data_IF_986606619349
#
_entry.id   IF_986606619349
#
_cell.length_a   1.000
_cell.length_b   1.000
_cell.length_c   1.000
_cell.angle_alpha   90.00
_cell.angle_beta   90.00
_cell.angle_gamma   90.00
#
_symmetry.space_group_name_H-M   'P 1'
#
loop_
_entity.id
_entity.type
_entity.pdbx_description
1 polymer ?
#
# COMPACT_ATOMS: atom_id res chain seq x y z
N UNK A 1 7.27 -16.00 -15.51
CA UNK A 1 7.11 -15.86 -14.06
C UNK A 1 8.33 -15.75 -13.29
N UNK A 2 8.46 -14.62 -12.92
CA UNK A 2 9.99 -14.14 -11.86
C UNK A 2 9.43 -14.40 -10.35
N UNK A 3 10.42 -15.84 -9.86
CA UNK A 3 9.78 -16.05 -8.56
C UNK A 3 9.63 -15.13 -7.58
N UNK A 4 10.14 -13.85 -7.52
CA UNK A 4 10.41 -12.33 -6.98
C UNK A 4 8.87 -12.31 -6.49
N UNK A 5 8.12 -12.01 -7.81
CA UNK A 5 7.04 -11.26 -7.77
C UNK A 5 5.71 -12.14 -6.97
N UNK A 6 5.83 -13.59 -7.04
CA UNK A 6 5.27 -14.18 -6.41
C UNK A 6 5.42 -14.52 -4.48
N UNK A 7 6.48 -14.53 -4.36
CA UNK A 7 7.24 -14.18 -3.11
C UNK A 7 6.93 -12.95 -2.15
N UNK A 8 6.86 -11.76 -3.21
CA UNK A 8 6.71 -10.39 -2.89
C UNK A 8 4.84 -10.05 -2.29
N UNK A 9 4.27 -10.70 -3.30
CA UNK A 9 2.49 -10.94 -2.92
C UNK A 9 2.52 -11.79 -1.68
N UNK A 10 3.34 -12.63 -1.62
CA UNK A 10 3.18 -13.75 -0.21
C UNK A 10 3.31 -12.71 0.56
N UNK A 11 4.58 -12.23 1.16
CA UNK A 11 5.33 -11.16 2.55
C UNK A 11 3.74 -10.41 1.84
N UNK A 12 3.31 -9.12 0.98
CA UNK A 12 2.32 -8.37 1.26
C UNK A 12 0.81 -8.85 1.70
N UNK A 13 0.44 -10.01 1.54
CA UNK A 13 -0.28 -11.09 2.36
C UNK A 13 -0.28 -11.11 2.97
N UNK A 14 0.76 -11.52 3.99
CA UNK A 14 0.83 -11.62 5.52
C UNK A 14 1.18 -10.51 6.30
N UNK A 15 1.87 -9.19 5.59
CA UNK A 15 2.58 -7.90 6.29
C UNK A 15 1.17 -7.29 6.25
N UNK A 16 0.09 -6.96 5.27
CA UNK A 16 -0.86 -6.11 5.44
C UNK A 16 -1.62 -6.00 6.16
N UNK A 17 -2.23 -7.14 6.71
CA UNK A 17 -3.32 -7.42 7.93
C UNK A 17 -2.83 -6.95 9.22
N UNK A 18 -1.15 -7.45 9.71
CA UNK A 18 -0.06 -6.57 10.50
C UNK A 18 -0.39 -5.34 10.42
N UNK A 19 0.03 -4.58 9.27
CA UNK A 19 0.43 -3.27 9.67
C UNK A 19 -1.22 -2.48 9.59
N UNK A 20 -2.24 -3.10 8.81
CA UNK A 20 -3.50 -2.75 9.49
C UNK A 20 -4.37 -2.88 10.46
N UNK A 21 -3.95 -3.96 11.35
CA UNK A 21 -3.96 -4.25 12.61
C UNK A 21 -3.46 -3.15 13.53
N UNK A 22 -1.95 -2.96 13.17
CA UNK A 22 -0.83 -1.92 14.15
C UNK A 22 -1.68 -0.75 13.77
N UNK A 23 -2.06 -0.38 12.60
CA UNK A 23 -2.85 1.17 12.13
C UNK A 23 -4.64 1.10 13.33
N UNK A 24 -5.15 -0.14 13.19
CA UNK A 24 -6.26 -0.32 14.17
C UNK A 24 -6.34 0.30 15.37
N UNK A 25 -5.15 -0.34 15.82
CA UNK A 25 -4.67 0.15 17.58
C UNK A 25 -4.11 1.52 17.40
N UNK A 26 -3.37 2.24 16.52
CA UNK A 26 -2.97 3.34 16.81
C UNK A 26 -4.07 4.59 16.62
N UNK A 27 -4.44 5.64 17.32
CA UNK A 27 -5.60 5.80 17.77
C UNK A 27 -5.53 7.87 17.19
N UNK A 28 -4.61 7.48 16.35
CA UNK A 28 -4.00 8.79 15.55
C UNK A 28 -5.31 9.03 14.26
N UNK A 29 -4.97 10.39 13.95
CA UNK A 29 -5.44 11.10 13.18
C UNK A 29 -5.10 10.36 11.80
N UNK A 30 -5.59 10.43 10.41
CA UNK A 30 -4.62 9.97 9.57
C UNK A 30 -4.94 8.61 8.78
N UNK A 31 -5.70 7.29 9.89
CA UNK A 31 -5.32 5.83 9.73
C UNK A 31 -5.75 5.81 8.79
N UNK A 32 -6.98 6.45 8.33
CA UNK A 32 -7.64 5.95 7.14
C UNK A 32 -6.67 6.29 5.69
N UNK A 33 -5.98 7.03 5.60
CA UNK A 33 -4.81 7.68 4.53
C UNK A 33 -3.90 6.12 4.41
N UNK A 34 -3.40 5.04 5.56
CA UNK A 34 -2.79 4.18 5.71
C UNK A 34 -3.49 2.98 5.21
N UNK A 35 -4.57 2.90 5.54
CA UNK A 35 -5.89 1.84 5.08
C UNK A 35 -5.94 1.97 3.42
N UNK A 36 -6.08 3.69 2.75
CA UNK A 36 -6.20 3.17 1.45
C UNK A 36 -4.68 3.48 0.92
N UNK A 37 -3.78 3.31 1.60
CA UNK A 37 -2.51 3.12 0.93
C UNK A 37 -2.39 1.49 0.85
N UNK A 38 -2.24 0.85 1.74
CA UNK A 38 -2.04 -0.44 1.91
C UNK A 38 -2.93 -1.18 0.80
N UNK A 39 -4.19 -0.81 0.44
CA UNK A 39 -5.17 -1.15 -0.13
C UNK A 39 -4.79 -1.04 -1.50
N UNK A 40 -4.13 -0.14 -2.07
CA UNK A 40 -3.81 0.19 -3.30
C UNK A 40 -2.65 -0.41 -3.62
N UNK A 41 -1.66 -0.87 -2.55
CA UNK A 41 -0.56 -1.35 -2.62
C UNK A 41 -0.38 -3.11 -2.98
N UNK A 42 -1.47 -3.33 -2.14
CA UNK A 42 -2.40 -5.11 -2.49
C UNK A 42 -2.87 -5.05 -3.96
N UNK A 43 -3.38 -3.98 -4.47
CA UNK A 43 -4.53 -3.64 -5.84
C UNK A 43 -2.94 -3.76 -6.84
N UNK A 44 -1.66 -3.08 -6.21
CA UNK A 44 -0.78 -3.20 -7.28
C UNK A 44 -0.11 -4.89 -7.56
N UNK A 45 0.21 -5.39 -6.21
CA UNK A 45 0.92 -6.81 -6.57
C UNK A 45 -0.49 -7.81 -7.46
N UNK A 46 -1.62 -7.33 -7.46
CA UNK A 46 -2.33 -8.42 -7.70
C UNK A 46 -2.27 -7.78 -9.95
N UNK A 47 -1.94 -6.82 -10.14
CA UNK A 47 -1.14 -5.91 -11.78
C UNK A 47 0.10 -7.00 -11.65
N UNK A 48 0.72 -6.81 -10.73
CA UNK A 48 2.19 -7.53 -11.41
C UNK A 48 1.93 -9.09 -11.42
N UNK A 49 0.87 -9.55 -10.83
CA UNK A 49 1.22 -11.05 -11.11
C UNK A 49 0.22 -11.32 -12.75
N UNK A 50 -0.89 -10.80 -12.52
CA UNK A 50 -2.24 -10.61 -13.96
C UNK A 50 -0.88 -9.79 -15.23
N UNK A 51 -0.14 -9.41 -15.30
CA UNK A 51 1.08 -8.87 -16.32
C UNK A 51 1.59 -10.32 -16.59
N UNK A 52 1.63 -10.95 -15.82
CA UNK A 52 2.37 -12.38 -15.96
C UNK A 52 1.87 -13.49 -16.74
N UNK A 53 0.25 -12.64 -17.04
CA UNK A 53 -0.75 -13.79 -17.86
C UNK A 53 -1.45 -13.00 -18.87
N UNK A 54 -1.34 -11.53 -18.71
CA UNK A 54 -2.37 -11.00 -19.68
C UNK A 54 -2.13 -9.33 -19.97
N UNK A 55 -2.07 -8.79 -20.75
CA UNK A 55 -1.72 -7.05 -21.55
C UNK A 55 -0.75 -6.58 -20.34
N UNK A 56 0.87 -7.24 -20.83
CA UNK A 56 1.78 -6.85 -19.95
C UNK A 56 2.12 -5.48 -20.00
N UNK A 57 2.00 -4.60 -21.09
CA UNK A 57 2.48 -2.84 -20.92
C UNK A 57 0.90 -2.58 -19.86
N UNK A 58 -0.26 -2.57 -20.08
CA UNK A 58 -1.13 -1.76 -19.25
C UNK A 58 -0.92 -2.11 -17.98
N UNK A 59 -0.61 -3.52 -17.62
CA UNK A 59 -0.45 -4.47 -16.22
C UNK A 59 0.39 -3.26 -15.32
N UNK A 60 1.91 -3.55 -16.12
CA UNK A 60 2.68 -3.28 -15.37
C UNK A 60 2.56 -1.53 -15.10
N UNK A 61 2.37 -0.71 -16.10
CA UNK A 61 1.88 0.64 -16.03
C UNK A 61 0.83 1.01 -15.00
N UNK A 62 -0.25 0.25 -14.38
CA UNK A 62 -1.38 -0.09 -13.66
C UNK A 62 -0.71 -0.59 -11.88
N UNK A 63 0.50 -1.15 -12.09
CA UNK A 63 1.19 -1.80 -11.04
C UNK A 63 2.20 -0.56 -10.40
N UNK A 64 3.09 0.11 -11.76
CA UNK A 64 3.52 1.32 -10.94
C UNK A 64 3.13 2.51 -10.86
N UNK A 65 1.37 3.02 -11.51
CA UNK A 65 0.84 3.75 -10.85
C UNK A 65 0.39 3.63 -9.09
N UNK A 66 -0.22 2.61 -9.19
CA UNK A 66 -0.20 2.13 -7.89
C UNK A 66 0.26 2.12 -6.68
N UNK A 67 1.69 1.75 -6.92
CA UNK A 67 2.99 2.37 -5.83
C UNK A 67 3.17 3.63 -5.95
N UNK A 68 3.13 4.64 -6.85
CA UNK A 68 3.32 5.66 -7.15
C UNK A 68 1.83 6.32 -5.96
N UNK A 69 0.91 6.08 -6.44
CA UNK A 69 0.00 6.48 -5.86
C UNK A 69 -0.14 6.07 -4.33
N UNK A 70 0.46 5.04 -3.94
CA UNK A 70 0.11 4.42 -2.61
C UNK A 70 1.19 5.14 -1.64
N UNK A 71 2.55 5.16 -2.25
CA UNK A 71 3.54 6.61 -1.83
C UNK A 71 2.91 7.68 -1.16
N UNK A 72 2.15 8.60 -2.28
CA UNK A 72 1.19 9.63 -1.59
C UNK A 72 0.89 9.39 -0.79
N UNK A 73 -0.41 8.33 -0.38
CA UNK A 73 -1.12 8.47 0.65
C UNK A 73 -0.36 7.96 1.51
N UNK A 74 0.36 7.77 1.85
CA UNK A 74 1.63 7.21 2.86
C UNK A 74 2.03 8.22 3.64
N UNK A 75 2.26 8.87 2.23
CA UNK A 75 2.49 10.28 2.95
C UNK A 75 1.61 11.32 3.06
N UNK A 76 0.64 11.60 2.75
CA UNK A 76 -0.60 12.52 3.46
C UNK A 76 -1.13 11.53 4.73
N UNK A 77 -0.98 10.29 5.01
CA UNK A 77 -1.26 9.98 6.32
C UNK A 77 0.04 10.55 7.19
N UNK A 78 1.35 10.51 6.95
CA UNK A 78 2.16 11.26 7.95
C UNK A 78 1.89 12.68 8.32
N UNK A 79 1.40 13.04 7.25
CA UNK A 79 1.44 14.69 7.49
C UNK A 79 0.60 14.61 8.75
N UNK A 80 -0.32 14.26 8.32
CA UNK A 80 -1.88 14.51 8.82
C UNK A 80 -1.50 13.53 10.19
N UNK A 81 -1.19 12.98 10.57
CA UNK A 81 -0.56 12.34 11.62
C UNK A 81 0.01 13.59 12.86
N UNK A 82 1.54 13.94 11.81
CA UNK A 82 2.03 15.04 12.54
C UNK A 82 1.46 16.18 12.76
N UNK A 83 0.95 16.33 12.04
CA UNK A 83 -0.14 17.74 12.61
C UNK A 83 -1.04 17.35 14.06
N UNK A 84 -1.56 16.31 14.12
CA UNK A 84 -2.53 15.71 15.63
C UNK A 84 -1.64 15.69 16.42
N UNK A 85 0.18 15.37 16.60
CA UNK A 85 0.87 15.38 17.77
C UNK A 85 1.49 16.75 17.89
N UNK A 86 1.46 17.86 16.68
CA UNK A 86 1.91 19.01 17.30
C UNK A 86 0.72 20.03 17.89
N UNK A 87 -0.06 19.46 17.78
CA UNK A 87 -1.29 20.56 18.62
C UNK A 87 -1.30 19.76 19.80
N UNK A 88 -0.99 18.86 20.78
CA UNK A 88 -0.84 18.34 21.91
C UNK A 88 0.20 18.68 22.52
N UNK A 89 1.21 19.21 22.00
CA UNK A 89 2.07 19.89 22.85
C UNK A 89 2.31 21.28 22.75
#
# INVERSE_FOLDING_TARGET
MQPNEVVSLALALVLAPLCLRAASRARVRGREWFYAAFAVMLASYVFTIAEGFAAPDLLNFLEHLGYAASGLLFLRGIIAMRTSWGAAA
#
